data_IF_842353809343
#
_entry.id   IF_842353809343
#
_cell.length_a   1.000
_cell.length_b   1.000
_cell.length_c   1.000
_cell.angle_alpha   90.00
_cell.angle_beta   90.00
_cell.angle_gamma   90.00
#
_symmetry.space_group_name_H-M   'P 1'
#
loop_
_entity.id
_entity.type
_entity.pdbx_description
1 polymer ?
#
# COMPACT_ATOMS: atom_id res chain seq x y z
N UNK A 1 -3.73 -16.90 28.87
CA UNK A 1 -4.08 -15.58 28.12
C UNK A 1 -3.02 -15.74 27.30
N UNK A 2 -3.96 -15.74 25.75
CA UNK A 2 -3.77 -15.77 24.74
C UNK A 2 -2.64 -14.38 24.26
N UNK A 3 -1.25 -13.70 24.06
CA UNK A 3 -1.09 -12.79 23.56
C UNK A 3 -1.04 -11.89 22.49
N UNK A 4 -2.34 -11.58 22.50
CA UNK A 4 -2.90 -10.86 20.89
C UNK A 4 -1.97 -10.07 19.93
N UNK A 5 -0.62 -9.17 20.73
CA UNK A 5 0.16 -8.78 20.78
C UNK A 5 1.44 -9.67 19.86
N UNK A 6 1.71 -10.92 20.00
CA UNK A 6 2.58 -12.11 19.86
C UNK A 6 2.20 -12.38 18.29
N UNK A 7 0.43 -12.73 18.31
CA UNK A 7 0.14 -13.51 17.13
C UNK A 7 0.20 -12.49 16.29
N UNK A 8 0.05 -11.12 16.29
CA UNK A 8 -0.27 -10.09 15.39
C UNK A 8 1.27 -9.87 14.41
N UNK A 9 2.34 -10.18 15.54
CA UNK A 9 3.91 -10.02 14.96
C UNK A 9 4.11 -11.32 14.05
N UNK A 10 3.75 -12.46 14.69
CA UNK A 10 3.76 -13.89 13.82
C UNK A 10 3.32 -14.17 12.72
N UNK A 11 2.07 -13.49 12.47
CA UNK A 11 1.18 -13.69 11.38
C UNK A 11 1.96 -12.05 10.59
N UNK A 12 2.61 -11.21 10.88
CA UNK A 12 3.32 -10.39 9.70
C UNK A 12 5.11 -10.97 8.97
N UNK A 13 5.05 -12.08 10.77
CA UNK A 13 6.53 -12.39 9.95
C UNK A 13 6.48 -13.82 8.76
N UNK A 14 5.45 -14.39 9.62
CA UNK A 14 4.73 -15.35 8.66
C UNK A 14 4.32 -14.76 6.76
N UNK A 15 3.84 -13.82 6.87
CA UNK A 15 3.34 -13.02 5.89
C UNK A 15 4.99 -12.80 4.95
N UNK A 16 5.55 -11.85 5.52
CA UNK A 16 6.75 -11.10 4.97
C UNK A 16 8.00 -12.77 4.94
N UNK A 17 7.96 -13.69 5.48
CA UNK A 17 8.90 -14.83 5.10
C UNK A 17 8.44 -15.44 3.86
N UNK A 18 6.40 -15.13 3.53
CA UNK A 18 5.84 -15.97 2.66
C UNK A 18 6.14 -14.89 1.05
N UNK A 19 5.97 -14.14 1.32
CA UNK A 19 6.12 -12.69 0.47
C UNK A 19 6.40 -13.32 -1.08
N UNK A 20 7.67 -13.22 -1.34
CA UNK A 20 8.37 -13.08 -2.42
C UNK A 20 7.50 -14.95 -3.32
N UNK A 21 7.06 -15.94 -2.51
CA UNK A 21 6.26 -17.16 -2.97
C UNK A 21 4.88 -16.30 -3.02
N UNK A 22 4.47 -15.61 -2.51
CA UNK A 22 2.81 -15.34 -2.75
C UNK A 22 2.50 -15.11 -4.09
N UNK A 23 3.38 -14.86 -5.31
CA UNK A 23 2.39 -14.66 -6.96
C UNK A 23 2.55 -16.55 -7.34
N UNK A 24 3.16 -17.32 -6.56
CA UNK A 24 3.36 -18.76 -7.09
C UNK A 24 2.73 -19.75 -6.23
N UNK A 25 3.88 -19.87 -4.97
CA UNK A 25 3.67 -21.51 -4.33
C UNK A 25 2.56 -21.32 -3.06
N UNK A 26 2.56 -20.09 -2.88
CA UNK A 26 2.00 -19.48 -1.65
C UNK A 26 0.66 -18.76 -1.73
N UNK A 27 -0.23 -18.70 -2.98
CA UNK A 27 -1.43 -17.62 -3.19
C UNK A 27 -1.94 -16.86 -2.56
N UNK A 28 -2.39 -17.83 -0.76
CA UNK A 28 -3.64 -17.00 -0.34
C UNK A 28 -2.63 -16.50 0.76
N UNK A 29 -1.58 -16.29 1.17
CA UNK A 29 -0.79 -16.11 2.20
C UNK A 29 -1.40 -14.26 3.31
N UNK A 30 -1.66 -13.57 1.92
CA UNK A 30 -2.17 -12.19 1.97
C UNK A 30 -3.39 -12.26 2.56
N UNK A 31 -4.14 -13.27 2.00
CA UNK A 31 -5.83 -13.09 2.78
C UNK A 31 -5.87 -13.94 4.21
N UNK A 32 -5.00 -14.90 4.32
CA UNK A 32 -5.01 -15.60 5.16
C UNK A 32 -4.32 -14.46 6.49
N UNK A 33 -3.26 -13.96 5.93
CA UNK A 33 -3.17 -12.88 7.06
C UNK A 33 -4.00 -11.56 7.39
N UNK A 34 -4.58 -11.56 6.40
CA UNK A 34 -5.54 -10.49 6.90
C UNK A 34 -7.06 -10.49 7.51
N UNK A 35 -7.22 -12.08 6.79
CA UNK A 35 -8.09 -12.43 7.94
C UNK A 35 -8.22 -12.82 9.23
N UNK A 36 -6.71 -13.21 9.47
CA UNK A 36 -6.13 -13.10 10.90
C UNK A 36 -6.21 -12.13 11.93
N UNK A 37 -5.59 -11.26 11.15
CA UNK A 37 -5.70 -9.63 11.68
C UNK A 37 -7.07 -8.84 11.99
N UNK A 38 -8.29 -9.41 11.05
CA UNK A 38 -9.47 -8.63 11.26
C UNK A 38 -10.04 -9.28 12.27
N UNK A 39 -9.79 -10.85 12.54
CA UNK A 39 -10.45 -11.82 13.87
C UNK A 39 -10.34 -11.26 14.51
N UNK A 40 -8.26 -11.16 14.69
CA UNK A 40 -7.98 -10.87 16.13
C UNK A 40 -8.62 -9.31 16.73
N UNK A 41 -8.67 -8.44 15.48
CA UNK A 41 -9.08 -7.13 15.63
C UNK A 41 -10.45 -7.30 15.96
N UNK A 42 -12.00 -7.96 15.47
CA UNK A 42 -13.27 -7.81 15.98
C UNK A 42 -13.24 -8.70 17.59
N UNK A 43 -12.12 -9.01 17.59
CA UNK A 43 -12.20 -10.25 18.42
C UNK A 43 -11.56 -9.80 19.76
N UNK A 44 -10.79 -8.63 19.88
CA UNK A 44 -10.15 -7.45 20.47
C UNK A 44 -10.72 -6.57 21.04
N UNK A 45 -11.99 -5.79 20.01
CA UNK A 45 -13.31 -5.05 19.62
C UNK A 45 -14.06 -5.53 20.66
N UNK A 46 -14.89 -6.82 20.74
CA UNK A 46 -15.93 -7.80 21.33
C UNK A 46 -15.58 -7.70 22.57
N UNK A 47 -14.04 -8.73 22.90
CA UNK A 47 -13.79 -9.18 24.48
C UNK A 47 -13.22 -7.79 25.11
N UNK A 48 -12.54 -6.95 24.96
CA UNK A 48 -12.08 -5.89 25.33
C UNK A 48 -12.84 -4.92 25.68
N UNK A 49 -14.29 -5.01 25.04
CA UNK A 49 -15.24 -3.71 24.70
C UNK A 49 -14.52 -2.37 24.13
N UNK A 50 -13.31 -2.64 23.28
CA UNK A 50 -12.89 -1.39 22.63
C UNK A 50 -13.13 -0.40 21.40
N UNK A 51 -14.56 -0.71 21.41
CA UNK A 51 -15.38 -0.05 20.07
C UNK A 51 -14.96 1.40 19.76
N UNK A 52 -14.73 2.23 20.47
CA UNK A 52 -14.03 3.34 19.98
C UNK A 52 -12.91 3.82 19.49
N UNK A 53 -11.73 2.10 20.14
CA UNK A 53 -10.23 2.12 18.98
C UNK A 53 -11.16 1.93 17.98
N UNK A 54 -11.66 0.86 17.53
CA UNK A 54 -11.82 0.06 16.55
C UNK A 54 -12.68 0.88 15.46
N UNK A 55 -13.80 2.11 15.62
CA UNK A 55 -14.26 2.84 14.62
C UNK A 55 -13.46 3.23 13.89
N UNK A 56 -12.64 3.54 13.33
CA UNK A 56 -12.33 3.10 11.77
C UNK A 56 -12.34 2.32 10.97
N UNK A 57 -11.65 1.04 11.75
CA UNK A 57 -12.12 -0.21 10.66
C UNK A 57 -13.65 -0.56 10.62
N UNK A 58 -14.53 -0.44 11.91
CA UNK A 58 -15.77 -0.79 11.93
C UNK A 58 -16.67 -0.05 10.91
N UNK A 59 -16.42 1.59 10.47
CA UNK A 59 -16.93 2.30 9.73
C UNK A 59 -16.32 1.78 8.29
N UNK A 60 -15.31 1.50 8.09
CA UNK A 60 -14.68 0.75 6.81
C UNK A 60 -15.46 -0.33 6.58
N UNK A 61 -15.63 -1.34 7.45
CA UNK A 61 -16.73 -2.60 6.71
C UNK A 61 -18.15 -2.17 7.14
N UNK A 62 -18.80 -1.37 7.54
CA UNK A 62 -20.23 -0.72 7.44
C UNK A 62 -19.88 0.12 6.01
N UNK A 63 -19.19 0.63 5.58
CA UNK A 63 -19.04 1.14 3.93
C UNK A 63 -18.94 0.07 3.21
N UNK A 64 -18.36 -0.99 3.17
CA UNK A 64 -18.01 -2.29 2.08
C UNK A 64 -19.56 -3.16 2.88
N UNK A 65 -20.19 -3.21 3.36
CA UNK A 65 -21.67 -3.62 3.58
C UNK A 65 -22.97 -3.05 2.90
N UNK A 66 -22.52 -1.64 2.80
CA UNK A 66 -23.59 -0.49 2.38
C UNK A 66 -23.40 -0.86 0.38
N UNK A 67 -22.06 -0.67 -0.01
CA UNK A 67 -21.44 -0.92 -1.06
C UNK A 67 -22.11 -2.29 -2.15
N UNK A 68 -21.80 -3.62 -0.81
CA UNK A 68 -22.25 -4.81 -0.99
C UNK A 68 -23.98 -4.87 -1.36
N UNK A 69 -25.15 -4.08 -0.97
CA UNK A 69 -25.90 -3.83 -0.98
C UNK A 69 -26.36 -3.40 -2.27
N UNK A 70 -25.85 -2.15 -2.37
CA UNK A 70 -25.66 -1.27 -3.49
C UNK A 70 -25.33 -2.16 -4.36
N UNK A 71 -24.49 -2.41 -4.85
CA UNK A 71 -23.98 -3.79 -6.05
C UNK A 71 -24.67 -4.59 -6.40
N UNK A 72 -25.91 -5.01 -5.36
CA UNK A 72 -26.58 -5.68 -5.65
C UNK A 72 -27.42 -5.32 -6.57
N UNK A 73 -28.53 -4.30 -6.59
CA UNK A 73 -29.33 -3.43 -6.97
C UNK A 73 -28.48 -3.13 -8.27
N UNK A 74 -27.92 -2.49 -8.60
CA UNK A 74 -26.85 -2.26 -9.77
C UNK A 74 -26.63 -3.73 -10.53
N UNK A 75 -26.69 -4.86 -10.10
CA UNK A 75 -26.89 -5.90 -11.26
C UNK A 75 -25.78 -6.47 -12.19
N UNK A 76 -24.23 -5.69 -12.13
CA UNK A 76 -23.21 -5.81 -13.44
C UNK A 76 -22.53 -7.01 -12.60
N UNK A 77 -23.08 -7.69 -11.76
CA UNK A 77 -22.27 -9.30 -11.08
C UNK A 77 -23.23 -9.87 -10.24
N UNK A 78 -22.60 -10.90 -9.50
CA UNK A 78 -23.47 -11.83 -9.02
C UNK A 78 -23.00 -11.61 -7.44
N UNK A 79 -23.85 -11.81 -6.52
CA UNK A 79 -23.84 -11.58 -4.86
C UNK A 79 -22.59 -12.73 -4.79
N UNK A 80 -22.28 -13.86 -4.55
CA UNK A 80 -20.78 -14.12 -4.14
C UNK A 80 -19.81 -13.41 -4.83
N UNK A 81 -19.45 -12.97 -6.13
CA UNK A 81 -18.64 -12.05 -6.51
C UNK A 81 -18.03 -10.64 -5.78
N UNK A 82 -19.41 -9.86 -5.78
CA UNK A 82 -19.52 -8.78 -5.04
C UNK A 82 -19.09 -8.40 -3.47
N UNK A 83 -19.66 -9.87 -2.69
CA UNK A 83 -18.95 -10.17 -1.67
C UNK A 83 -17.29 -10.69 -1.64
N UNK A 84 -17.01 -11.05 -2.12
CA UNK A 84 -15.52 -11.41 -2.24
C UNK A 84 -14.97 -10.62 -3.03
N UNK A 85 -15.38 -9.67 -3.53
CA UNK A 85 -14.52 -8.17 -3.96
C UNK A 85 -14.33 -7.43 -2.64
N UNK A 86 -15.97 -7.36 -1.80
CA UNK A 86 -15.37 -6.30 -0.70
C UNK A 86 -14.74 -6.90 0.39
N UNK A 87 -14.81 -8.10 0.46
CA UNK A 87 -13.44 -8.57 1.49
C UNK A 87 -12.15 -8.74 0.76
N UNK A 88 -11.50 -8.51 -0.34
CA UNK A 88 -10.29 -8.19 -0.88
C UNK A 88 -10.09 -7.17 -0.77
N UNK A 89 -11.46 -5.73 -1.05
CA UNK A 89 -11.11 -4.84 -1.19
C UNK A 89 -11.07 -3.82 0.93
N UNK A 90 -11.00 -4.91 1.67
CA UNK A 90 -10.94 -4.83 3.03
C UNK A 90 -9.06 -4.57 3.16
N UNK A 91 -8.17 -5.45 2.20
CA UNK A 91 -7.13 -5.65 2.49
C UNK A 91 -6.06 -4.41 3.00
N UNK A 92 -6.03 -3.14 2.13
CA UNK A 92 -5.04 -1.79 2.25
C UNK A 92 -5.57 -1.59 3.79
N UNK A 93 -6.60 -1.93 4.33
CA UNK A 93 -7.22 -1.33 5.66
C UNK A 93 -7.11 -1.81 7.25
N UNK A 94 -7.17 -3.23 6.48
CA UNK A 94 -7.24 -4.13 8.07
C UNK A 94 -6.29 -3.86 8.64
N UNK A 95 -4.89 -4.19 8.07
CA UNK A 95 -3.63 -4.27 9.10
C UNK A 95 -3.12 -2.97 9.53
N UNK A 96 -3.21 -2.06 9.01
CA UNK A 96 -3.40 -0.61 8.95
C UNK A 96 -3.71 -0.47 10.54
N UNK A 97 -4.98 -0.59 10.64
CA UNK A 97 -5.55 -0.28 11.44
C UNK A 97 -5.78 -0.77 12.65
N UNK A 98 -5.67 -2.38 12.47
CA UNK A 98 -5.66 -3.21 13.79
C UNK A 98 -4.29 -3.49 14.09
N UNK A 99 -3.01 -3.69 13.72
CA UNK A 99 -1.93 -2.64 14.48
C UNK A 99 -2.00 -1.77 15.18
N UNK A 100 -2.71 -0.62 13.98
CA UNK A 100 -2.31 0.83 15.13
C UNK A 100 -3.00 0.71 16.96
N UNK A 101 -4.33 -0.22 16.51
CA UNK A 101 -5.25 -0.41 17.69
C UNK A 101 -4.19 -1.61 18.87
N UNK A 102 -3.92 -2.54 18.56
CA UNK A 102 -3.38 -3.51 19.33
C UNK A 102 -1.66 -3.28 19.81
N UNK A 103 -1.23 -2.65 18.91
CA UNK A 103 -0.16 -2.12 19.06
C UNK A 103 1.52 -2.86 19.44
N UNK A 104 1.62 -3.58 18.26
CA UNK A 104 2.41 -4.87 19.23
C UNK A 104 3.62 -4.43 19.15
N UNK A 105 4.67 -4.62 20.17
CA UNK A 105 6.23 -4.19 20.42
C UNK A 105 7.12 -5.06 19.96
N UNK A 106 7.96 -5.19 19.01
CA UNK A 106 8.93 -6.06 18.41
C UNK A 106 10.08 -6.55 19.46
N UNK A 107 9.90 -7.53 20.02
CA UNK A 107 11.21 -7.85 21.13
C UNK A 107 12.75 -8.20 19.88
N UNK A 108 13.90 -7.88 21.16
CA UNK A 108 14.91 -7.92 20.47
C UNK A 108 15.13 -9.20 18.92
N UNK A 109 14.79 -10.75 19.59
CA UNK A 109 14.76 -11.68 18.52
C UNK A 109 13.56 -11.51 17.80
N UNK A 110 12.83 -10.88 17.64
CA UNK A 110 11.86 -10.82 17.05
C UNK A 110 11.94 -9.98 15.70
N UNK A 111 13.00 -8.61 16.01
CA UNK A 111 13.40 -7.50 15.10
C UNK A 111 15.00 -8.57 14.69
N UNK A 112 15.68 -9.71 14.90
CA UNK A 112 16.75 -10.44 14.69
C UNK A 112 15.83 -10.88 13.57
N UNK A 113 14.92 -11.70 13.88
CA UNK A 113 14.49 -12.59 12.90
C UNK A 113 13.67 -12.22 11.66
N UNK A 114 12.58 -10.91 11.68
CA UNK A 114 13.01 -10.14 10.45
C UNK A 114 13.77 -9.93 9.76
N UNK A 115 15.21 -8.72 10.17
CA UNK A 115 16.34 -8.65 9.42
C UNK A 115 16.69 -10.03 9.00
N UNK A 116 16.63 -10.64 9.55
CA UNK A 116 17.47 -12.51 8.65
C UNK A 116 16.07 -12.63 7.67
N UNK A 117 15.15 -12.78 7.94
CA UNK A 117 14.40 -13.10 6.80
C UNK A 117 14.54 -11.98 5.31
N UNK A 118 14.39 -10.64 5.87
CA UNK A 118 14.93 -9.83 4.77
C UNK A 118 16.13 -9.57 4.00
N UNK A 119 17.35 -10.45 4.50
CA UNK A 119 18.26 -11.03 3.88
C UNK A 119 18.20 -12.50 2.99
N UNK A 120 17.48 -13.50 3.99
CA UNK A 120 17.10 -14.02 2.86
C UNK A 120 15.89 -14.23 1.48
N UNK A 121 15.10 -13.21 1.67
CA UNK A 121 14.60 -12.60 0.71
C UNK A 121 15.17 -11.80 -0.57
N UNK A 122 16.31 -11.06 -0.23
CA UNK A 122 17.01 -10.28 -0.90
C UNK A 122 18.43 -11.78 -1.39
N UNK A 123 18.90 -12.90 -0.88
CA UNK A 123 19.71 -13.76 -1.42
C UNK A 123 18.59 -14.36 -2.38
N UNK A 124 17.32 -15.20 -1.85
CA UNK A 124 16.36 -15.71 -2.69
C UNK A 124 16.11 -14.80 -3.99
N UNK A 125 16.14 -13.43 -4.06
CA UNK A 125 16.10 -12.23 -5.44
C UNK A 125 17.09 -12.70 -5.93
N UNK A 126 18.03 -12.42 -6.10
CA UNK A 126 19.59 -12.64 -6.70
C UNK A 126 19.56 -13.92 -7.15
N UNK A 127 19.16 -15.26 -6.46
CA UNK A 127 19.18 -16.35 -7.14
C UNK A 127 18.49 -16.06 -8.02
N UNK A 128 16.83 -15.93 -7.96
CA UNK A 128 16.15 -16.08 -9.08
C UNK A 128 16.36 -15.10 -10.35
N UNK A 129 17.05 -13.57 -10.16
CA UNK A 129 17.80 -12.85 -11.29
C UNK A 129 18.81 -13.97 -12.20
N UNK A 130 19.73 -14.86 -11.40
CA UNK A 130 20.36 -15.63 -11.76
C UNK A 130 20.08 -16.95 -12.69
N UNK A 131 18.71 -17.39 -12.53
CA UNK A 131 17.44 -18.36 -12.76
C UNK A 131 16.65 -18.57 -13.58
N UNK A 132 16.56 -17.42 -14.41
CA UNK A 132 15.05 -17.05 -15.31
C UNK A 132 14.27 -17.88 -15.61
N UNK A 133 15.04 -19.05 -16.27
CA UNK A 133 14.41 -20.01 -16.41
C UNK A 133 13.47 -20.62 -15.60
N UNK A 134 14.06 -20.86 -14.69
CA UNK A 134 13.01 -21.55 -13.34
C UNK A 134 12.13 -20.72 -13.15
N UNK A 135 12.65 -19.18 -12.83
CA UNK A 135 11.75 -18.14 -12.24
C UNK A 135 10.64 -18.02 -13.69
N UNK A 136 10.68 -17.91 -14.67
CA UNK A 136 9.22 -17.65 -15.29
C UNK A 136 8.70 -19.15 -15.63
N UNK A 137 9.62 -19.71 -16.07
CA UNK A 137 8.34 -21.05 -16.51
C UNK A 137 8.10 -21.87 -15.46
N UNK A 138 9.02 -21.93 -14.21
CA UNK A 138 8.30 -22.90 -12.78
C UNK A 138 7.82 -22.02 -12.13
N UNK A 139 8.07 -20.82 -11.51
CA UNK A 139 7.32 -20.02 -10.82
C UNK A 139 6.46 -19.68 -11.59
N UNK A 140 6.78 -18.63 -12.51
CA UNK A 140 5.76 -17.82 -13.24
C UNK A 140 5.85 -16.73 -12.50
N UNK A 141 6.86 -15.85 -12.11
CA UNK A 141 7.07 -15.45 -11.25
C UNK A 141 7.78 -13.87 -11.61
N UNK A 142 6.42 -12.54 -12.11
CA UNK A 142 6.93 -11.48 -12.91
C UNK A 142 8.35 -10.80 -11.73
N UNK A 143 9.07 -10.56 -12.76
CA UNK A 143 10.09 -9.23 -12.84
C UNK A 143 9.90 -8.57 -11.62
N UNK A 144 8.95 -7.64 -11.73
CA UNK A 144 8.04 -6.69 -10.43
C UNK A 144 7.81 -6.89 -9.48
N UNK A 145 7.66 -8.12 -8.90
CA UNK A 145 7.96 -8.76 -7.63
C UNK A 145 9.11 -9.29 -7.13
N UNK A 146 10.03 -9.20 -7.50
CA UNK A 146 11.60 -9.39 -6.81
C UNK A 146 11.95 -7.96 -6.67
N UNK A 147 11.59 -6.78 -7.30
CA UNK A 147 11.87 -5.06 -7.06
C UNK A 147 11.18 -4.78 -5.63
N UNK A 148 9.41 -5.01 -6.06
CA UNK A 148 9.07 -4.70 -5.10
C UNK A 148 9.22 -5.60 -3.32
N UNK A 149 9.85 -6.81 -3.68
CA UNK A 149 10.35 -7.78 -2.25
C UNK A 149 11.75 -7.07 -1.95
N UNK A 150 12.80 -6.62 -2.84
CA UNK A 150 13.54 -5.46 -2.34
C UNK A 150 13.21 -4.68 -1.45
N UNK A 151 11.82 -3.67 -2.25
CA UNK A 151 11.47 -2.51 -1.39
C UNK A 151 10.62 -2.60 -0.23
N UNK A 152 10.29 -3.80 0.01
CA UNK A 152 9.57 -4.47 1.11
C UNK A 152 10.65 -4.82 2.32
N UNK A 153 11.72 -5.60 2.01
CA UNK A 153 12.31 -6.07 2.60
C UNK A 153 13.58 -4.92 3.02
N UNK A 154 13.53 -3.88 2.13
CA UNK A 154 14.51 -2.57 3.03
C UNK A 154 13.92 -1.98 3.65
N UNK A 155 12.10 -1.93 3.67
CA UNK A 155 11.73 -0.91 5.00
C UNK A 155 11.58 -1.96 5.66
N UNK A 156 10.91 -3.15 5.88
CA UNK A 156 11.27 -4.10 7.09
C UNK A 156 12.60 -4.04 8.25
N UNK A 157 14.11 -4.58 7.31
CA UNK A 157 15.05 -4.26 7.96
C UNK A 157 15.74 -2.87 8.36
N UNK A 158 15.42 -1.60 7.69
CA UNK A 158 15.60 -0.48 8.51
C UNK A 158 14.96 -0.16 9.62
N UNK A 159 12.99 -0.77 9.44
CA UNK A 159 12.48 0.01 10.47
C UNK A 159 13.09 -1.21 12.05
N UNK A 160 13.62 -2.52 11.87
CA UNK A 160 14.01 -3.46 13.07
C UNK A 160 15.19 -2.51 13.07
N UNK A 161 15.70 -1.75 12.23
CA UNK A 161 17.34 -1.68 12.86
C UNK A 161 17.50 0.29 13.63
N UNK A 162 15.93 0.51 13.77
CA UNK A 162 16.25 1.58 14.57
C UNK A 162 16.23 1.75 15.94
N UNK A 163 17.44 2.08 17.00
CA UNK A 163 17.44 1.84 17.98
C UNK A 163 16.70 3.26 18.85
N UNK A 164 17.35 2.59 20.30
CA UNK A 164 16.42 3.43 21.46
C UNK A 164 16.22 4.82 20.92
N UNK A 165 17.51 5.25 20.56
CA UNK A 165 17.55 6.83 20.25
C UNK A 165 17.04 7.32 19.04
N UNK A 166 16.65 6.21 18.04
CA UNK A 166 16.16 7.16 16.86
C UNK A 166 17.47 6.76 15.84
N UNK A 167 18.72 6.16 15.98
CA UNK A 167 19.70 6.19 15.00
C UNK A 167 20.01 4.56 14.62
N UNK A 168 20.75 4.17 13.28
CA UNK A 168 20.49 3.53 12.37
C UNK A 168 22.47 3.41 11.89
N UNK A 169 22.72 2.38 12.55
CA UNK A 169 23.86 1.87 12.29
C UNK A 169 24.83 2.28 10.86
N UNK A 170 25.74 2.50 10.56
CA UNK A 170 26.23 2.76 9.53
C UNK A 170 26.09 1.38 8.44
N UNK A 171 26.47 0.21 9.24
CA UNK A 171 26.62 -1.28 8.59
C UNK A 171 25.04 -1.24 8.53
N UNK A 172 23.95 -1.40 9.22
CA UNK A 172 22.22 -1.53 8.79
C UNK A 172 22.54 -0.57 7.40
N UNK A 173 22.59 0.68 7.29
CA UNK A 173 22.67 1.76 6.36
C UNK A 173 22.74 0.96 4.95
N UNK A 174 24.36 0.72 5.41
CA UNK A 174 24.67 -0.26 3.89
C UNK A 174 24.03 -1.15 3.48
N UNK A 175 23.58 -1.67 4.47
CA UNK A 175 22.34 -3.10 3.93
C UNK A 175 21.61 -2.99 3.25
N UNK A 176 20.91 -1.53 3.97
CA UNK A 176 19.17 -0.88 3.14
C UNK A 176 19.83 -0.86 1.97
N UNK A 177 20.93 0.33 1.59
CA UNK A 177 21.38 0.72 0.64
C UNK A 177 21.54 -0.75 -0.32
N UNK A 178 22.07 -1.55 -0.17
CA UNK A 178 22.17 -2.77 -0.69
C UNK A 178 21.14 -3.77 -1.64
N UNK A 179 20.24 -3.53 -0.50
CA UNK A 179 18.90 -4.04 -0.89
C UNK A 179 17.88 -3.15 -1.76
N UNK A 180 17.65 -2.17 -1.56
CA UNK A 180 17.96 -1.19 -2.69
C UNK A 180 18.70 -1.00 -4.06
N UNK A 181 20.03 -1.74 -4.02
CA UNK A 181 20.23 -1.71 -5.87
C UNK A 181 19.98 -2.80 -6.17
N UNK A 182 20.10 -3.41 -5.29
CA UNK A 182 20.03 -5.69 -5.67
C UNK A 182 18.34 -5.48 -6.47
N UNK A 183 17.26 -4.56 -6.08
CA UNK A 183 15.98 -4.50 -6.43
C UNK A 183 16.03 -3.81 -7.63
N UNK A 184 17.32 -3.00 -8.31
CA UNK A 184 17.45 -1.93 -9.77
C UNK A 184 17.28 -3.33 -10.81
N UNK A 185 17.87 -4.79 -10.62
CA UNK A 185 17.88 -5.63 -11.29
C UNK A 185 16.32 -6.23 -12.13
N UNK A 186 14.92 -5.57 -11.06
CA UNK A 186 14.07 -6.20 -11.91
C UNK A 186 13.48 -5.16 -13.17
N UNK A 187 14.35 -3.91 -13.77
CA UNK A 187 14.31 -3.19 -14.86
C UNK A 187 12.54 -3.32 -15.09
N UNK A 188 12.78 -2.55 -14.07
CA UNK A 188 11.00 -1.75 -13.97
C UNK A 188 11.24 0.13 -13.80
N UNK A 189 10.79 0.61 -14.80
CA UNK A 189 11.15 2.37 -14.57
C UNK A 189 10.43 2.63 -13.11
N UNK A 190 9.09 2.26 -12.61
CA UNK A 190 8.73 2.40 -11.41
C UNK A 190 9.38 2.29 -10.20
N UNK A 191 9.83 1.13 -10.05
CA UNK A 191 11.36 0.87 -9.28
C UNK A 191 12.60 1.63 -8.70
N UNK A 192 12.72 2.24 -10.55
CA UNK A 192 13.59 3.13 -10.71
C UNK A 192 13.33 4.30 -9.74
N UNK A 193 11.87 4.78 -10.02
CA UNK A 193 11.66 5.90 -9.13
C UNK A 193 11.62 6.13 -7.77
N UNK A 194 11.33 4.92 -7.14
CA UNK A 194 11.00 4.20 -5.64
C UNK A 194 12.62 4.20 -5.24
N UNK A 195 13.54 3.99 -6.04
CA UNK A 195 14.82 3.39 -5.55
C UNK A 195 15.82 5.08 -5.06
N UNK A 196 15.50 5.80 -6.36
CA UNK A 196 15.85 7.49 -6.06
C UNK A 196 15.37 8.11 -4.83
N UNK A 197 13.53 7.88 -4.68
CA UNK A 197 13.12 8.61 -3.62
C UNK A 197 13.59 8.23 -2.24
N UNK A 198 14.04 6.81 -2.57
CA UNK A 198 14.41 6.05 -1.29
C UNK A 198 15.70 6.57 -0.43
N UNK A 199 16.48 6.55 -1.95
CA UNK A 199 17.95 7.27 -1.46
C UNK A 199 17.94 8.67 -1.02
N UNK A 200 16.95 9.67 -1.67
CA UNK A 200 16.76 10.87 -1.14
C UNK A 200 16.27 11.04 0.22
N UNK A 201 15.70 10.03 0.51
CA UNK A 201 14.69 10.30 2.21
C UNK A 201 15.77 9.88 2.83
N UNK A 202 16.37 8.74 2.65
CA UNK A 202 17.31 8.05 3.61
C UNK A 202 18.92 9.14 3.56
N UNK A 203 19.16 9.28 2.47
CA UNK A 203 20.70 9.93 2.77
C UNK A 203 20.07 11.58 3.07
N UNK A 204 19.59 12.46 2.32
CA UNK A 204 19.32 13.77 2.04
C UNK A 204 18.42 14.30 2.81
N UNK A 205 17.24 13.82 3.53
CA UNK A 205 16.38 14.14 4.17
C UNK A 205 16.46 14.56 5.37
N UNK A 206 16.64 15.75 6.32
CA UNK A 206 16.68 16.02 7.23
C UNK A 206 15.44 16.71 8.12
N UNK A 207 15.13 16.68 9.31
CA UNK A 207 13.99 17.56 9.77
C UNK A 207 14.66 19.04 9.91
N UNK A 208 13.29 19.83 9.50
CA UNK A 208 14.31 21.12 9.59
C UNK A 208 14.57 21.63 8.00
N UNK A 209 14.65 21.10 6.94
CA UNK A 209 15.09 21.19 5.86
C UNK A 209 14.61 22.27 5.52
N UNK A 210 13.26 22.17 5.35
CA UNK A 210 12.27 23.49 4.67
C UNK A 210 12.73 24.50 4.85
N UNK A 211 13.64 24.58 6.32
CA UNK A 211 13.76 26.66 6.98
C UNK A 211 15.22 26.54 6.15
N UNK A 212 16.02 26.10 5.00
CA UNK A 212 17.22 26.51 4.77
C UNK A 212 17.71 25.37 3.85
N UNK A 213 16.73 24.97 3.06
CA UNK A 213 16.96 24.02 1.76
C UNK A 213 18.58 24.85 1.05
N UNK A 214 19.35 24.68 1.20
CA UNK A 214 20.21 25.05 0.24
C UNK A 214 20.10 24.46 -1.00
N UNK A 215 20.59 25.67 -2.66
CA UNK A 215 19.90 25.51 -3.10
C UNK A 215 20.15 24.45 -4.21
N UNK A 216 21.50 24.06 -3.97
CA UNK A 216 21.85 22.49 -5.04
C UNK A 216 21.10 21.13 -4.13
N UNK A 217 20.38 21.42 -2.97
CA UNK A 217 19.53 20.26 -2.77
C UNK A 217 18.06 20.52 -4.07
N UNK A 218 17.58 21.48 -4.01
CA UNK A 218 16.54 21.92 -4.90
C UNK A 218 17.15 21.24 -6.30
N UNK A 219 18.27 21.46 -6.45
CA UNK A 219 18.59 21.28 -8.03
C UNK A 219 19.11 19.88 -8.44
N UNK A 220 19.40 19.15 -7.40
CA UNK A 220 19.28 17.97 -7.11
C UNK A 220 18.32 16.53 -7.28
N UNK A 221 16.95 17.29 -6.14
CA UNK A 221 16.10 17.01 -6.23
C UNK A 221 15.11 16.92 -8.27
N UNK A 222 15.59 18.01 -8.38
CA UNK A 222 14.96 18.71 -9.70
C UNK A 222 15.68 17.70 -11.19
N UNK A 223 17.15 17.35 -10.52
CA UNK A 223 17.65 16.64 -11.74
C UNK A 223 17.45 14.96 -11.71
N UNK A 224 16.86 14.80 -10.52
CA UNK A 224 16.40 13.07 -10.35
C UNK A 224 14.88 12.89 -10.63
N UNK A 225 14.05 14.13 -10.54
CA UNK A 225 12.56 13.96 -10.60
C UNK A 225 12.90 14.14 -12.82
N UNK A 226 13.84 14.96 -13.44
CA UNK A 226 13.66 14.96 -14.57
C UNK A 226 14.37 13.62 -15.35
N UNK A 227 14.94 13.13 -14.54
CA UNK A 227 15.85 11.91 -15.08
C UNK A 227 14.74 10.51 -14.85
N UNK A 228 14.13 10.56 -14.03
CA UNK A 228 13.11 9.72 -13.73
C UNK A 228 11.96 9.58 -14.61
N UNK A 229 11.64 11.41 -15.16
CA UNK A 229 10.98 11.97 -16.00
C UNK A 229 11.42 11.07 -17.47
N UNK A 230 12.47 11.48 -17.99
CA UNK A 230 13.28 10.66 -19.38
C UNK A 230 13.27 9.51 -19.06
N UNK A 231 13.62 8.49 -18.44
CA UNK A 231 13.43 7.06 -18.10
C UNK A 231 11.88 6.83 -18.15
N UNK A 232 11.11 7.62 -17.67
CA UNK A 232 9.70 7.12 -17.86
C UNK A 232 8.85 7.44 -19.12
N UNK A 233 9.10 8.67 -19.72
CA UNK A 233 8.59 9.12 -21.10
C UNK A 233 8.91 8.58 -21.98
N UNK A 234 9.24 7.62 -22.63
CA UNK A 234 9.62 6.50 -23.34
C UNK A 234 8.43 5.66 -23.39
N UNK A 235 8.15 5.21 -21.61
CA UNK A 235 7.33 4.20 -21.34
C UNK A 235 5.49 4.78 -21.54
N UNK A 236 5.51 5.99 -21.07
CA UNK A 236 4.58 7.00 -21.27
C UNK A 236 4.07 6.88 -22.31
N UNK A 237 5.56 7.82 -23.22
CA UNK A 237 4.97 7.98 -25.01
C UNK A 237 4.86 6.63 -25.36
N UNK A 238 4.99 5.46 -25.46
CA UNK A 238 4.57 4.26 -25.95
C UNK A 238 3.18 3.51 -25.68
N UNK A 239 2.93 4.18 -24.47
CA UNK A 239 1.55 3.70 -23.96
C UNK A 239 0.49 4.56 -23.72
N UNK A 240 0.74 5.40 -23.99
CA UNK A 240 0.10 7.29 -24.17
C UNK A 240 -0.55 7.44 -25.36
N UNK A 241 0.77 7.78 -26.23
CA UNK A 241 1.24 8.43 -27.21
C UNK A 241 1.19 8.19 -28.53
N UNK A 242 2.22 6.55 -28.58
CA UNK A 242 2.53 6.54 -29.77
C UNK A 242 2.28 5.13 -30.23
N UNK A 243 1.58 4.15 -29.37
CA UNK A 243 1.88 2.58 -29.60
C UNK A 243 3.04 2.10 -29.70
N UNK A 244 3.67 1.39 -30.89
CA UNK A 244 4.27 0.91 -31.45
C UNK A 244 5.02 1.71 -32.35
N UNK A 245 5.18 3.10 -32.41
CA UNK A 245 6.34 3.70 -33.18
C UNK A 245 6.48 4.30 -34.08
N UNK A 246 5.76 3.79 -35.28
CA UNK A 246 6.13 4.30 -36.68
C UNK A 246 4.80 4.30 -36.98
N UNK A 247 3.68 4.25 -36.65
CA UNK A 247 1.85 4.59 -37.48
C UNK A 247 1.32 5.12 -36.09
N UNK A 248 0.62 6.14 -36.48
CA UNK A 248 -0.32 7.09 -35.40
C UNK A 248 -1.42 6.35 -36.37
N UNK A 249 -2.06 4.94 -36.04
CA UNK A 249 -3.04 4.13 -35.90
C UNK A 249 -3.77 5.07 -34.83
N UNK A 250 -4.47 5.30 -34.90
CA UNK A 250 -6.02 5.81 -33.67
C UNK A 250 -6.31 4.30 -32.96
N UNK A 251 -6.61 3.51 -33.52
CA UNK A 251 -6.83 2.28 -33.44
C UNK A 251 -5.73 1.55 -32.45
N UNK A 252 -4.52 1.84 -32.55
CA UNK A 252 -4.15 0.82 -32.34
C UNK A 252 -3.73 1.55 -30.77
N UNK A 253 -3.75 2.89 -30.44
CA UNK A 253 -4.12 3.41 -29.13
C UNK A 253 -5.10 2.94 -28.15
N UNK A 254 -5.99 2.25 -28.52
CA UNK A 254 -7.41 2.16 -28.07
C UNK A 254 -7.09 -0.02 -27.76
N UNK A 255 -5.97 -0.40 -28.36
CA UNK A 255 -5.87 -1.79 -28.44
C UNK A 255 -4.91 -1.82 -26.90
N UNK A 256 -4.47 -0.91 -25.97
CA UNK A 256 -3.62 -0.90 -25.04
C UNK A 256 -4.36 -1.67 -23.82
N UNK A 257 -4.66 -2.25 -23.29
CA UNK A 257 -5.48 -2.88 -21.84
C UNK A 257 -5.50 -1.66 -20.88
N UNK A 258 -4.64 -1.79 -20.32
CA UNK A 258 -4.36 -0.14 -19.40
C UNK A 258 -4.91 0.93 -19.50
N UNK A 259 -4.47 1.74 -20.86
CA UNK A 259 -4.74 2.76 -21.12
C UNK A 259 -6.74 3.00 -21.32
N UNK A 260 -6.68 1.91 -21.68
CA UNK A 260 -8.64 1.42 -21.80
C UNK A 260 -9.02 1.62 -20.45
N UNK A 261 -8.36 0.89 -19.38
CA UNK A 261 -9.21 0.97 -18.01
C UNK A 261 -8.77 2.44 -17.61
N UNK A 262 -7.97 2.96 -17.78
CA UNK A 262 -8.15 4.39 -17.13
C UNK A 262 -9.37 5.30 -17.64
N UNK A 263 -9.12 5.36 -19.33
CA UNK A 263 -10.31 6.11 -20.31
C UNK A 263 -11.75 5.75 -19.68
N UNK A 264 -11.67 4.53 -19.87
CA UNK A 264 -13.20 3.73 -19.35
C UNK A 264 -13.37 4.44 -17.86
N UNK A 265 -12.68 4.27 -16.52
CA UNK A 265 -13.06 4.68 -15.26
C UNK A 265 -13.16 6.00 -15.00
N UNK A 266 -12.62 6.63 -16.18
CA UNK A 266 -12.98 8.33 -16.24
C UNK A 266 -14.94 8.49 -16.61
N UNK A 267 -15.60 7.57 -17.30
CA UNK A 267 -16.44 7.56 -18.20
C UNK A 267 -17.28 6.69 -16.69
N UNK A 268 -17.02 5.63 -16.44
CA UNK A 268 -17.75 5.35 -14.78
C UNK A 268 -17.98 6.51 -13.93
N UNK A 269 -17.03 6.91 -13.52
CA UNK A 269 -17.21 8.08 -12.67
C UNK A 269 -18.18 9.19 -12.80
N UNK A 270 -18.37 9.47 -14.35
CA UNK A 270 -19.40 10.33 -14.70
C UNK A 270 -20.78 9.60 -14.47
N UNK A 271 -20.93 8.65 -15.68
CA UNK A 271 -22.31 7.79 -15.64
C UNK A 271 -22.44 7.07 -14.48
N UNK A 272 -21.68 7.02 -13.51
CA UNK A 272 -22.05 6.21 -12.35
C UNK A 272 -22.13 7.55 -11.12
N UNK A 273 -21.68 8.42 -11.07
CA UNK A 273 -21.97 9.61 -10.12
C UNK A 273 -23.12 9.66 -9.24
N UNK A 274 -22.91 9.78 -7.84
CA UNK A 274 -21.58 9.50 -7.54
C UNK A 274 -20.93 8.69 -6.44
N UNK A 275 -21.19 7.40 -6.79
CA UNK A 275 -21.52 5.60 -5.99
C UNK A 275 -20.26 4.85 -6.75
N UNK A 276 -20.63 4.99 -8.18
CA UNK A 276 -19.39 4.18 -9.17
C UNK A 276 -20.31 3.21 -9.59
N UNK A 277 -19.88 2.52 -9.95
CA UNK A 277 -20.28 1.17 -10.76
C UNK A 277 -20.80 0.10 -10.05
N UNK A 278 -20.12 0.22 -8.44
CA UNK A 278 -20.41 -1.19 -7.58
C UNK A 278 -19.51 -1.78 -7.70
N UNK A 279 -19.30 -3.03 -6.56
CA UNK A 279 -18.45 -3.71 -5.97
C UNK A 279 -18.47 -4.87 -6.89
N UNK A 280 -17.41 -5.38 -7.67
CA UNK A 280 -17.23 -6.79 -8.91
C UNK A 280 -17.85 -6.58 -10.31
N UNK A 281 -17.88 -4.87 -10.31
CA UNK A 281 -18.30 -4.44 -11.90
C UNK A 281 -16.80 -4.01 -12.88
N UNK A 282 -16.01 -3.51 -12.39
CA UNK A 282 -14.99 -2.99 -13.24
C UNK A 282 -13.40 -3.13 -12.41
N UNK A 283 -12.33 -3.40 -13.57
CA UNK A 283 -10.75 -3.38 -13.16
C UNK A 283 -10.40 -4.26 -12.01
N UNK A 284 -11.53 -5.19 -10.85
CA UNK A 284 -11.18 -5.73 -9.83
C UNK A 284 -11.10 -7.46 -10.12
N UNK A 285 -10.44 -8.11 -8.91
CA UNK A 285 -10.02 -9.40 -9.36
C UNK A 285 -11.46 -10.00 -9.54
N UNK A 286 -12.34 -9.79 -8.75
CA UNK A 286 -13.89 -10.41 -8.53
C UNK A 286 -14.59 -9.52 -10.32
N UNK A 287 -14.50 -9.05 -11.06
CA UNK A 287 -14.95 -8.64 -12.03
C UNK A 287 -14.33 -9.65 -13.00
N UNK A 288 -12.98 -9.85 -13.10
CA UNK A 288 -12.35 -10.77 -14.17
C UNK A 288 -12.89 -12.36 -14.09
N UNK A 289 -12.86 -12.56 -12.94
CA UNK A 289 -13.48 -14.01 -12.24
C UNK A 289 -14.86 -14.54 -12.87
N UNK A 290 -15.61 -13.53 -12.46
CA UNK A 290 -16.98 -13.81 -12.67
C UNK A 290 -16.89 -12.67 -13.63
N UNK A 291 -17.34 -12.02 -15.51
CA UNK A 291 -16.88 -11.44 -16.20
C UNK A 291 -17.89 -10.48 -15.91
N UNK A 292 -17.54 -9.29 -15.67
CA UNK A 292 -18.64 -8.20 -15.67
C UNK A 292 -19.25 -7.75 -16.72
N UNK A 293 -20.87 -7.37 -16.75
CA UNK A 293 -21.78 -7.14 -17.92
C UNK A 293 -21.19 -5.87 -17.73
N UNK A 294 -20.56 -4.88 -17.66
CA UNK A 294 -20.11 -3.92 -17.43
C UNK A 294 -19.15 -3.68 -18.79
N UNK A 295 -18.04 -4.60 -18.64
CA UNK A 295 -17.36 -4.36 -19.71
C UNK A 295 -18.08 -4.48 -21.41
N UNK A 296 -18.89 -5.44 -21.59
CA UNK A 296 -19.99 -5.07 -23.11
C UNK A 296 -20.34 -3.97 -22.86
N UNK A 297 -21.02 -3.07 -21.86
CA UNK A 297 -22.01 -1.55 -22.29
C UNK A 297 -20.99 -0.88 -22.77
N UNK A 298 -19.61 -0.69 -22.17
CA UNK A 298 -19.03 0.34 -22.52
C UNK A 298 -17.54 -0.24 -23.96
N UNK A 299 -18.45 -1.22 -24.15
CA UNK A 299 -17.53 -1.72 -25.59
C UNK A 299 -16.12 -2.40 -25.34
N UNK A 300 -15.73 -2.92 -24.15
CA UNK A 300 -14.23 -2.78 -23.82
C UNK A 300 -13.83 -4.51 -23.93
N UNK A 301 -15.13 -5.27 -24.17
CA UNK A 301 -14.55 -6.89 -23.89
C UNK A 301 -14.15 -7.79 -25.17
N UNK A 302 -13.68 -6.31 -26.30
CA UNK A 302 -12.86 -7.00 -27.93
C UNK A 302 -11.70 -6.71 -27.57
N UNK A 303 -10.75 -6.23 -26.81
CA UNK A 303 -9.79 -5.36 -26.23
C UNK A 303 -9.28 -6.91 -25.99
N UNK A 304 -7.95 -6.75 -25.93
CA UNK A 304 -6.56 -8.22 -25.77
C UNK A 304 -6.26 -7.46 -24.30
N UNK A 305 -6.75 -9.14 -23.61
CA UNK A 305 -6.54 -8.94 -21.61
C UNK A 305 -7.68 -8.28 -21.04
N UNK A 306 -8.62 -8.01 -22.00
CA UNK A 306 -10.12 -6.96 -21.41
C UNK A 306 -11.35 -8.08 -21.81
N UNK A 307 -10.69 -9.36 -22.48
CA UNK A 307 -11.86 -9.69 -22.96
C UNK A 307 -12.15 -11.15 -21.74
N UNK A 308 -13.63 -11.62 -22.22
CA UNK A 308 -14.27 -12.81 -21.40
C UNK A 308 -13.32 -13.59 -21.18
N UNK A 309 -12.81 -14.07 -22.67
CA UNK A 309 -11.98 -15.27 -22.98
C UNK A 309 -10.50 -15.22 -22.32
N UNK A 310 -10.04 -14.07 -22.35
CA UNK A 310 -8.83 -14.03 -21.95
C UNK A 310 -9.02 -12.21 -21.23
N UNK A 311 -9.15 -12.61 -19.96
CA UNK A 311 -9.14 -11.25 -19.06
C UNK A 311 -8.11 -10.87 -18.21
N UNK A 312 -7.01 -11.24 -18.69
CA UNK A 312 -5.51 -11.21 -17.72
C UNK A 312 -4.82 -10.07 -16.79
N UNK A 313 -5.37 -8.61 -18.02
CA UNK A 313 -5.16 -7.43 -17.89
C UNK A 313 -5.95 -6.71 -17.17
N UNK A 314 -7.34 -7.09 -16.57
CA UNK A 314 -8.08 -6.49 -16.09
C UNK A 314 -7.56 -6.04 -14.74
N UNK A 315 -7.23 -6.85 -13.89
CA UNK A 315 -6.63 -6.23 -12.66
C UNK A 315 -5.13 -5.54 -12.55
N UNK A 316 -4.30 -4.84 -13.76
CA UNK A 316 -3.23 -4.39 -14.26
C UNK A 316 -3.14 -2.78 -13.38
N UNK A 317 -4.38 -2.69 -13.05
CA UNK A 317 -3.94 -1.15 -12.05
C UNK A 317 -4.86 -0.93 -11.03
N UNK A 318 -4.74 -0.58 -10.16
CA UNK A 318 -5.38 -0.44 -9.27
C UNK A 318 -6.25 0.74 -9.25
N UNK A 319 -5.57 2.44 -9.55
CA UNK A 319 -6.82 3.15 -9.27
C UNK A 319 -8.14 2.77 -10.80
N UNK A 320 -7.93 2.08 -12.09
CA UNK A 320 -9.45 1.92 -12.24
C UNK A 320 -10.16 1.45 -11.56
N UNK A 321 -10.25 0.45 -10.73
CA UNK A 321 -10.98 -0.11 -9.64
C UNK A 321 -11.84 0.73 -9.18
N UNK A 322 -10.96 2.22 -8.58
CA UNK A 322 -11.91 2.84 -7.81
C UNK A 322 -13.26 3.87 -8.54
N UNK A 323 -13.11 3.27 -9.76
CA UNK A 323 -14.37 3.59 -10.50
C UNK A 323 -15.89 3.05 -10.07
N UNK A 324 -15.09 1.28 -9.41
CA UNK A 324 -16.36 1.00 -8.32
C UNK A 324 -17.37 1.80 -7.33
N UNK A 325 -15.90 2.49 -7.03
CA UNK A 325 -16.80 3.67 -5.55
C UNK A 325 -17.12 4.92 -5.74
N UNK A 326 -16.88 4.95 -7.19
CA UNK A 326 -17.01 6.61 -7.56
C UNK A 326 -16.65 7.62 -7.25
N UNK A 327 -16.71 9.03 -7.07
CA UNK A 327 -15.95 9.80 -6.74
C UNK A 327 -16.01 9.87 -5.21
N UNK A 328 -17.12 9.28 -4.51
CA UNK A 328 -17.33 8.97 -3.30
C UNK A 328 -15.92 8.09 -2.64
N UNK A 329 -15.93 7.18 -2.73
CA UNK A 329 -14.74 5.91 -2.98
C UNK A 329 -13.56 6.73 -3.29
N UNK A 330 -13.07 7.47 -4.35
CA UNK A 330 -12.02 8.11 -4.19
C UNK A 330 -11.62 8.71 -3.07
N UNK A 331 -12.74 9.71 -2.67
CA UNK A 331 -12.86 10.62 -1.75
C UNK A 331 -12.29 10.57 -0.64
N UNK A 332 -13.39 9.14 -0.14
CA UNK A 332 -12.72 8.49 1.44
C UNK A 332 -11.47 7.59 1.01
N UNK A 333 -10.96 7.08 0.48
CA UNK A 333 -9.51 6.55 0.10
C UNK A 333 -8.62 7.40 -0.31
N UNK A 334 -8.61 8.69 -0.71
CA UNK A 334 -7.24 9.82 0.02
C UNK A 334 -7.75 10.37 1.04
N UNK A 335 -8.75 10.73 1.72
CA UNK A 335 -8.74 11.14 3.38
C UNK A 335 -8.11 9.99 3.91
N UNK A 336 -8.51 8.36 3.90
CA UNK A 336 -7.70 7.03 4.78
C UNK A 336 -6.20 7.42 4.66
N UNK A 337 -5.69 7.49 3.28
CA UNK A 337 -4.42 7.83 3.02
C UNK A 337 -3.71 9.06 3.99
N UNK A 338 -4.17 9.92 4.05
CA UNK A 338 -3.80 11.12 4.63
C UNK A 338 -3.83 11.05 6.04
N UNK A 339 -4.93 10.44 6.69
CA UNK A 339 -4.87 10.00 8.37
C UNK A 339 -4.23 9.12 8.21
N UNK A 340 -4.02 7.84 7.74
CA UNK A 340 -3.04 6.77 7.85
C UNK A 340 -1.41 7.54 7.85
N UNK A 341 -1.08 8.79 7.47
CA UNK A 341 0.20 9.21 7.83
C UNK A 341 0.11 10.24 8.68
N UNK A 342 -0.74 10.85 9.08
CA UNK A 342 -1.17 11.35 10.32
C UNK A 342 0.25 11.21 11.49
N UNK A 343 -0.01 10.25 12.27
CA UNK A 343 0.67 9.80 13.11
C UNK A 343 1.67 9.88 12.63
N UNK A 344 2.86 9.46 11.80
CA UNK A 344 4.47 9.76 11.23
C UNK A 344 4.43 11.16 11.36
N UNK A 345 3.68 12.66 10.82
CA UNK A 345 3.85 13.53 10.77
C UNK A 345 4.28 13.92 12.47
N UNK A 346 2.83 13.44 12.76
CA UNK A 346 2.80 13.33 14.62
C UNK A 346 4.26 13.33 15.16
N UNK A 347 4.78 12.26 14.68
CA UNK A 347 6.23 11.76 15.76
C UNK A 347 6.94 12.81 15.46
N UNK A 348 7.17 12.56 14.18
CA UNK A 348 8.04 13.93 13.71
C UNK A 348 8.57 15.15 13.99
N UNK A 349 7.12 15.87 14.48
CA UNK A 349 7.01 17.29 15.09
C UNK A 349 7.58 17.18 16.58
N UNK A 350 7.18 15.91 17.17
CA UNK A 350 7.48 15.66 18.36
C UNK A 350 9.04 15.58 18.79
N UNK A 351 9.69 14.67 18.48
CA UNK A 351 10.93 14.96 18.86
C UNK A 351 11.79 14.62 17.07
N UNK A 352 11.84 15.44 16.22
CA UNK A 352 12.74 15.54 14.95
C UNK A 352 13.79 14.73 14.57
N UNK A 353 14.50 14.58 15.76
CA UNK A 353 15.92 13.49 15.26
C UNK A 353 15.48 11.86 15.81
N UNK A 354 14.95 12.19 17.06
CA UNK A 354 14.61 10.34 17.35
C UNK A 354 13.33 9.47 16.33
N UNK A 355 12.78 10.64 15.46
CA UNK A 355 11.28 9.97 14.62
C UNK A 355 12.02 10.19 13.21
N UNK A 356 13.05 10.77 12.84
CA UNK A 356 13.28 10.67 11.46
C UNK A 356 13.04 9.61 10.70
N UNK A 357 13.56 8.49 11.19
CA UNK A 357 13.93 7.12 10.23
C UNK A 357 12.50 6.42 10.51
N UNK A 358 11.25 6.51 11.12
CA UNK A 358 9.74 6.60 11.62
C UNK A 358 9.07 7.20 10.66
N UNK A 359 9.48 8.29 10.32
CA UNK A 359 8.62 9.30 9.25
C UNK A 359 8.75 8.78 7.79
N UNK A 360 10.69 8.34 7.56
CA UNK A 360 11.29 8.42 6.34
C UNK A 360 10.57 6.99 5.74
N UNK A 361 10.47 5.95 6.74
CA UNK A 361 9.70 4.25 6.65
C UNK A 361 8.29 4.84 5.71
N UNK A 362 7.51 5.61 6.77
CA UNK A 362 6.15 5.62 6.61
C UNK A 362 5.80 6.51 5.24
N UNK A 363 6.62 7.61 4.93
CA UNK A 363 6.66 8.32 3.69
C UNK A 363 7.00 7.28 2.61
N UNK A 364 8.01 6.45 2.14
CA UNK A 364 8.43 5.69 1.35
C UNK A 364 7.18 4.47 1.61
N UNK A 365 6.84 3.93 2.18
CA UNK A 365 5.37 3.01 2.42
C UNK A 365 4.39 3.39 1.54
N UNK A 366 4.14 4.87 1.72
CA UNK A 366 3.19 5.45 1.24
C UNK A 366 3.18 5.99 -0.12
N UNK A 367 4.55 6.29 -0.32
CA UNK A 367 5.32 5.95 -1.96
C UNK A 367 4.77 4.97 -2.69
N UNK A 368 5.64 4.15 -2.42
CA UNK A 368 5.29 2.64 -3.00
C UNK A 368 3.95 2.46 -3.06
N UNK A 369 3.62 2.49 -2.07
CA UNK A 369 1.86 2.37 -2.73
C UNK A 369 1.23 2.98 -3.79
N UNK A 370 1.49 4.24 -3.34
CA UNK A 370 0.87 5.18 -4.74
C UNK A 370 1.82 4.90 -5.58
N UNK A 371 2.85 5.07 -6.37
CA UNK A 371 3.60 4.49 -7.43
C UNK A 371 3.28 3.01 -8.09
N UNK A 372 3.31 2.01 -7.01
CA UNK A 372 2.68 0.50 -7.58
C UNK A 372 1.77 0.37 -8.19
N UNK A 373 0.68 1.33 -7.76
CA UNK A 373 -1.02 1.19 -7.89
C UNK A 373 -1.18 1.90 -9.27
N UNK A 374 -0.38 2.17 -9.89
CA UNK A 374 -0.11 3.05 -11.31
C UNK A 374 -0.17 1.89 -12.14
N UNK A 375 0.21 0.93 -12.35
CA UNK A 375 0.37 -0.17 -12.73
C UNK A 375 0.68 -1.52 -12.09
N UNK A 376 -0.57 -1.90 -11.07
CA UNK A 376 -0.66 -3.03 -10.64
C UNK A 376 -1.73 -2.93 -9.51
N UNK A 377 -2.45 -4.00 -9.01
CA UNK A 377 -3.18 -3.91 -7.79
C UNK A 377 -2.74 -3.86 -6.58
N UNK A 378 -1.58 -3.06 -6.61
CA UNK A 378 -0.50 -3.79 -5.25
C UNK A 378 -1.21 -3.15 -3.72
N UNK A 379 -1.84 -2.43 -4.04
CA UNK A 379 -2.69 -2.75 -2.40
C UNK A 379 -3.57 -4.14 -1.96
N UNK A 380 -3.91 -4.84 -2.64
CA UNK A 380 -4.61 -5.94 -2.89
C UNK A 380 -3.75 -6.99 -2.44
N UNK A 381 -2.58 -6.80 -3.04
CA UNK A 381 -1.68 -7.90 -2.43
C UNK A 381 -0.38 -7.53 -1.72
N UNK A 382 0.32 -9.09 -1.19
CA UNK A 382 1.19 -9.03 -0.18
C UNK A 382 2.00 -8.41 0.43
N UNK A 383 2.51 -7.01 -1.23
CA UNK A 383 3.19 -6.28 -0.32
C UNK A 383 2.90 -4.71 -0.05
N UNK A 384 1.99 -4.85 -0.61
CA UNK A 384 0.83 -3.37 -0.30
C UNK A 384 0.23 -3.99 1.34
N UNK A 385 0.07 -5.00 1.60
CA UNK A 385 -0.66 -5.33 3.22
C UNK A 385 0.71 -5.46 4.25
N UNK A 386 1.77 -5.83 4.17
CA UNK A 386 2.82 -5.64 4.72
C UNK A 386 3.46 -3.68 4.51
N UNK A 387 3.24 -3.12 3.07
CA UNK A 387 3.32 -1.78 3.34
C UNK A 387 2.46 -0.72 4.36
N UNK A 388 1.30 -1.55 4.41
CA UNK A 388 0.29 -0.82 5.32
C UNK A 388 1.07 -1.29 6.76
N UNK A 389 1.23 -2.41 6.94
CA UNK A 389 1.00 -3.15 8.39
C UNK A 389 2.85 -1.97 8.83
N UNK A 390 3.87 -2.25 8.33
CA UNK A 390 5.08 -1.09 8.49
C UNK A 390 4.37 -0.30 8.87
N UNK A 391 3.33 0.95 8.24
CA UNK A 391 3.20 1.80 8.41
C UNK A 391 2.33 2.24 9.71
N UNK A 392 1.63 0.85 9.78
CA UNK A 392 0.78 0.61 11.18
C UNK A 392 1.67 0.93 12.45
N UNK A 393 2.81 -0.19 12.30
CA UNK A 393 4.20 -0.34 12.89
C UNK A 393 4.40 1.27 13.33
N UNK A 394 4.72 1.59 12.81
CA UNK A 394 5.14 3.39 12.74
C UNK A 394 4.09 3.95 13.45
N UNK A 395 2.83 3.96 13.17
CA UNK A 395 1.61 4.77 13.66
C UNK A 395 1.49 4.83 15.06
N UNK A 396 1.64 3.25 15.64
CA UNK A 396 1.34 2.58 16.97
C UNK A 396 2.51 3.54 18.12
N UNK A 397 3.83 3.85 17.49
CA UNK A 397 4.78 4.42 18.27
C UNK A 397 4.34 6.17 18.94
N UNK A 398 3.26 6.76 18.16
CA UNK A 398 2.89 7.75 18.63
C UNK A 398 1.93 7.54 19.54
N UNK A 399 2.02 8.31 20.79
CA UNK A 399 1.64 9.03 21.93
C UNK A 399 0.00 8.92 21.55
N UNK A 400 -1.41 8.32 22.33
CA UNK A 400 -2.44 8.75 22.25
C UNK A 400 -2.94 9.68 22.11
N UNK A 401 -3.43 10.30 21.16
CA UNK A 401 -4.29 11.65 21.48
C UNK A 401 -4.73 12.00 23.38
N UNK A 402 -4.41 12.78 23.67
CA UNK A 402 -5.22 13.24 24.94
C UNK A 402 -6.44 13.61 24.72
N UNK A 403 -7.57 13.15 24.66
CA UNK A 403 -8.95 13.78 25.08
C UNK A 403 -8.42 14.64 25.63
N UNK A 404 -8.95 15.88 25.04
CA UNK A 404 -8.24 17.29 26.05
C UNK A 404 -9.59 17.21 26.59
N UNK A 405 -9.36 16.98 27.93
CA UNK A 405 -10.04 17.11 28.95
C UNK A 405 -10.38 18.70 28.95
N UNK A 406 -11.87 18.89 29.34
CA UNK A 406 -11.39 20.18 29.86
C UNK A 406 -11.32 20.39 30.94
N UNK A 407 -10.26 21.79 30.68
CA UNK A 407 -9.87 22.00 31.81
C UNK A 407 -10.55 22.17 33.22
N UNK A 408 -11.09 21.46 34.18
CA UNK A 408 -11.86 21.88 35.39
C UNK A 408 -10.92 23.04 36.04
N UNK A 409 -11.20 24.35 35.90
CA UNK A 409 -11.27 25.11 35.83
C UNK A 409 -11.95 25.42 37.68
N UNK A 410 -10.26 24.62 38.39
CA UNK A 410 -10.21 24.79 39.44
C UNK A 410 -11.12 26.24 40.48
N UNK A 411 -12.41 26.76 40.67
CA UNK A 411 -13.14 27.46 41.28
C UNK A 411 -13.12 27.02 42.44
N UNK A 412 -11.62 26.77 43.10
CA UNK A 412 -11.24 27.13 44.69
C UNK A 412 -10.59 27.88 45.32
N UNK A 413 -10.77 29.59 44.71
CA UNK A 413 -10.15 30.21 45.17
C UNK A 413 -11.16 32.01 45.18
N UNK A 414 -12.22 31.76 45.67
CA UNK A 414 -13.01 33.10 46.24
C UNK A 414 -14.22 32.59 47.27
N UNK A 415 -13.72 31.70 48.29
CA UNK A 415 -14.39 31.86 49.57
C UNK A 415 -13.56 32.40 50.49
N UNK A 416 -12.88 33.38 50.82
CA UNK A 416 -12.34 33.66 52.15
C UNK A 416 -11.57 35.06 52.21
N UNK A 417 -13.08 35.84 52.73
CA UNK A 417 -12.87 37.29 52.69
C UNK A 417 -14.65 37.95 52.95
N UNK A 418 -14.94 37.13 53.94
CA UNK A 418 -16.04 38.22 55.03
C UNK A 418 -16.81 37.13 56.26
N UNK A 419 -16.14 37.22 57.40
CA UNK A 419 -16.55 37.63 58.88
C UNK A 419 -15.40 38.25 59.73
#
# INVERSE_FOLDING_TARGET
>A
MIRLDKICIWTLIVCFAGMIWSGSLVKPIDEMACYTLLAMGLMDCIVNHRWRAYRPLLLVIAIMAGYVVYSTFKGFNTLPYIVMDAIIELKPFVPFMVILVIKPQLNLTERRVLKGIAIVNIITVLVLYAMPVFRDYTLQLHLMFLGTTCFISMLVYLYCSIDEQGHVSPADMTAVLVMLVVGLGCARAKYYGEAVLAIFFLLLYRPGMSRGVKPGYWLLSLMVLVAVGMVSWNKFSYYFLTGNGDTIDPTVAETFARPVLYATSGLILLDHFPLGSGLASFASYASSAHYSSLYYEYGINNIYGLSESYPDFICDAFYPSLAQFGVVGVVLFITFLVWAFRPATRLLRLDPQRHRYHYVIAALAMCFILIESVASTMPMQTWGLLAMAIMGLVAAQAPATRAVQPSSVQLNHLITYRT
#
